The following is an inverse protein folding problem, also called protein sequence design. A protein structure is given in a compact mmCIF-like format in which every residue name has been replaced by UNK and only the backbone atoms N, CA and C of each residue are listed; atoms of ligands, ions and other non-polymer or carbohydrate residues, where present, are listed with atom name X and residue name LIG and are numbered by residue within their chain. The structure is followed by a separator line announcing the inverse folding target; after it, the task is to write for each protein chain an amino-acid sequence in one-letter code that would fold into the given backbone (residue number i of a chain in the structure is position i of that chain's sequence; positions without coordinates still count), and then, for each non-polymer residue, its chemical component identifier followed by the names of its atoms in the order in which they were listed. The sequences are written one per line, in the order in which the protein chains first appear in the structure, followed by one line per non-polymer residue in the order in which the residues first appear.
data_IF_902741213313
#
_entry.id   IF_902741213313
#
_cell.length_a   1.000
_cell.length_b   1.000
_cell.length_c   1.000
_cell.angle_alpha   90.00
_cell.angle_beta   90.00
_cell.angle_gamma   90.00
#
_symmetry.space_group_name_H-M   'P 1'
#
loop_
_entity.id
_entity.type
_entity.pdbx_description
1 polymer ?
#
# COMPACT_ATOMS: atom_id res chain seq x y z
N UNK A 1 -4.54 -14.03 -3.92
CA UNK A 1 -3.41 -14.52 -2.87
C UNK A 1 -2.78 -15.88 -3.48
N UNK A 2 -3.82 -16.89 -4.13
CA UNK A 2 -3.88 -18.19 -4.34
C UNK A 2 -2.81 -18.65 -5.20
N UNK A 3 -2.63 -17.56 -6.43
CA UNK A 3 -1.24 -17.97 -7.50
C UNK A 3 -0.27 -17.78 -7.09
N UNK A 4 0.18 -17.01 -6.08
CA UNK A 4 1.27 -16.63 -5.64
C UNK A 4 2.53 -18.12 -5.12
N UNK A 5 2.04 -18.77 -5.03
CA UNK A 5 2.09 -20.43 -4.47
C UNK A 5 1.42 -21.90 -4.99
N UNK A 6 0.61 -21.13 -6.32
CA UNK A 6 0.21 -22.49 -7.07
C UNK A 6 1.39 -23.30 -8.12
N UNK A 7 1.65 -24.21 -7.29
CA UNK A 7 2.78 -25.29 -8.33
C UNK A 7 2.35 -25.51 -9.44
N UNK A 8 1.15 -25.06 -10.21
CA UNK A 8 0.35 -25.77 -11.19
C UNK A 8 1.01 -24.91 -12.31
N UNK A 9 1.06 -23.21 -11.71
CA UNK A 9 1.26 -22.03 -12.98
C UNK A 9 2.87 -22.49 -13.52
N UNK A 10 3.36 -21.09 -14.47
CA UNK A 10 4.32 -20.95 -14.59
C UNK A 10 4.98 -19.78 -13.47
N UNK A 11 6.64 -19.94 -12.98
CA UNK A 11 7.01 -19.06 -12.01
C UNK A 11 6.86 -17.13 -12.38
N UNK A 12 6.84 -17.33 -13.95
CA UNK A 12 6.40 -15.90 -14.60
C UNK A 12 5.00 -15.01 -14.05
N UNK A 13 3.97 -16.07 -13.94
CA UNK A 13 2.68 -16.28 -13.40
C UNK A 13 2.80 -15.88 -11.70
N UNK A 14 3.54 -16.72 -11.49
CA UNK A 14 3.89 -16.26 -9.13
C UNK A 14 4.42 -14.93 -9.43
N UNK A 15 5.48 -14.99 -10.25
CA UNK A 15 6.00 -13.72 -10.41
C UNK A 15 4.80 -12.21 -10.37
N UNK A 16 4.29 -12.23 -11.09
CA UNK A 16 3.61 -11.80 -12.02
C UNK A 16 1.99 -11.17 -10.80
N UNK A 17 1.94 -12.49 -10.47
CA UNK A 17 0.62 -12.69 -8.88
C UNK A 17 1.37 -11.63 -7.90
N UNK A 18 3.04 -11.88 -7.57
CA UNK A 18 3.50 -11.11 -6.43
C UNK A 18 3.12 -9.95 -6.96
N UNK A 19 3.90 -9.12 -8.06
CA UNK A 19 3.54 -7.93 -7.81
C UNK A 19 2.33 -6.86 -7.90
N UNK A 20 1.37 -7.68 -8.38
CA UNK A 20 -0.28 -7.72 -7.99
C UNK A 20 -0.54 -7.69 -6.45
N UNK A 21 -0.07 -8.51 -6.22
CA UNK A 21 -0.30 -8.30 -4.39
C UNK A 21 0.60 -7.34 -4.15
N UNK A 22 1.64 -7.10 -3.88
CA UNK A 22 2.31 -5.65 -3.63
C UNK A 22 1.51 -4.53 -3.99
N UNK A 23 1.08 -4.23 -5.30
CA UNK A 23 0.23 -3.03 -5.52
C UNK A 23 -0.72 -3.28 -4.92
N UNK A 24 -1.77 -4.26 -5.00
CA UNK A 24 -2.92 -3.82 -4.33
C UNK A 24 -3.22 -3.56 -3.21
N UNK A 25 -2.24 -3.97 -2.49
CA UNK A 25 -2.27 -4.15 -0.61
C UNK A 25 -1.98 -2.77 -0.81
N UNK A 26 -0.79 -2.29 -1.54
CA UNK A 26 -0.91 -0.55 -1.29
C UNK A 26 -2.26 0.12 -1.60
N UNK A 27 -2.62 0.14 -2.89
CA UNK A 27 -4.05 0.58 -3.31
C UNK A 27 -5.13 0.64 -2.19
N UNK A 28 -5.35 -0.69 -1.41
CA UNK A 28 -6.05 -0.33 -0.46
C UNK A 28 -6.39 0.27 0.59
N UNK A 29 -5.46 0.66 0.69
CA UNK A 29 -5.08 2.00 1.60
C UNK A 29 -5.07 3.36 0.91
N UNK A 30 -5.32 3.22 0.01
CA UNK A 30 -5.38 4.55 -0.52
C UNK A 30 -7.37 5.08 -0.21
N UNK A 31 -7.72 6.16 0.53
CA UNK A 31 -9.17 6.04 0.62
C UNK A 31 -10.05 6.28 -0.51
N UNK A 32 -9.76 7.01 -1.86
CA UNK A 32 -10.01 7.71 -2.95
C UNK A 32 -9.94 6.02 -3.63
N UNK A 33 -9.28 4.66 -3.55
CA UNK A 33 -8.96 3.57 -4.28
C UNK A 33 -10.72 2.77 -4.01
N UNK A 34 -10.96 3.44 -2.60
CA UNK A 34 -12.25 2.37 -2.13
C UNK A 34 -13.51 3.22 -2.51
N UNK A 35 -13.65 4.19 -3.05
CA UNK A 35 -15.03 5.48 -3.50
C UNK A 35 -15.35 5.33 -4.92
N UNK A 36 -16.26 5.84 -4.81
CA UNK A 36 -17.27 5.26 -6.63
C UNK A 36 -17.29 6.83 -6.71
N UNK A 37 -17.29 8.17 -6.08
CA UNK A 37 -18.05 9.35 -6.36
C UNK A 37 -16.69 9.99 -6.87
N UNK A 38 -17.23 10.65 -8.23
CA UNK A 38 -16.57 11.07 -9.19
C UNK A 38 -15.25 10.16 -9.71
N UNK A 39 -15.38 9.05 -9.77
CA UNK A 39 -14.19 8.50 -9.96
C UNK A 39 -13.24 8.21 -9.30
N UNK A 40 -13.49 7.78 -8.07
CA UNK A 40 -12.37 8.33 -6.92
C UNK A 40 -11.90 9.64 -6.68
N UNK A 41 -12.85 10.41 -7.15
CA UNK A 41 -12.01 11.91 -7.23
C UNK A 41 -11.53 12.32 -8.31
N UNK A 42 -11.47 11.48 -9.03
CA UNK A 42 -10.56 12.11 -10.40
C UNK A 42 -11.31 13.46 -11.48
N UNK A 43 -12.73 13.11 -11.34
CA UNK A 43 -13.41 14.16 -11.69
C UNK A 43 -13.57 15.45 -10.24
N UNK A 44 -13.08 15.50 -9.26
CA UNK A 44 -12.99 16.64 -8.86
C UNK A 44 -11.42 17.34 -8.94
N UNK A 45 -12.06 18.73 -9.84
CA UNK A 45 -10.66 19.32 -10.15
C UNK A 45 -10.14 20.37 -8.41
N UNK A 46 -8.82 20.60 -8.54
CA UNK A 46 -8.55 21.08 -7.28
C UNK A 46 -7.11 21.89 -7.53
N UNK A 47 -6.44 22.91 -6.51
CA UNK A 47 -5.52 23.39 -6.49
C UNK A 47 -4.92 22.18 -5.36
N UNK A 48 -3.56 22.58 -5.84
CA UNK A 48 -2.56 22.14 -4.73
C UNK A 48 -1.01 22.95 -4.51
N UNK A 49 -0.36 23.55 -3.92
CA UNK A 49 0.64 24.34 -3.62
C UNK A 49 0.50 25.27 -4.66
N UNK A 50 -0.66 26.07 -4.87
CA UNK A 50 -0.73 27.03 -6.46
C UNK A 50 -0.95 26.12 -7.74
N UNK A 51 -0.43 24.89 -7.84
CA UNK A 51 -0.70 24.48 -8.70
C UNK A 51 -2.30 24.08 -9.40
N UNK A 52 -2.76 24.79 -10.18
CA UNK A 52 -4.47 24.76 -10.40
C UNK A 52 -4.19 24.35 -11.88
N UNK A 53 -5.59 23.14 -12.18
CA UNK A 53 -6.06 23.36 -13.23
C UNK A 53 -6.82 21.90 -13.77
N UNK A 54 -6.94 21.26 -14.94
CA UNK A 54 -7.41 20.39 -15.37
C UNK A 54 -7.18 18.73 -15.06
N UNK A 55 -5.73 19.23 -14.90
CA UNK A 55 -4.96 18.17 -14.46
C UNK A 55 -4.59 17.81 -13.24
N UNK A 56 -4.61 18.44 -12.48
CA UNK A 56 -4.96 18.40 -10.95
C UNK A 56 -6.61 18.15 -10.42
N UNK A 57 -6.05 17.03 -9.68
CA UNK A 57 -7.51 16.04 -9.28
C UNK A 57 -7.47 16.03 -7.81
N UNK A 58 -8.52 15.58 -6.98
CA UNK A 58 -8.48 14.81 -5.65
C UNK A 58 -7.76 13.68 -5.45
N UNK A 59 -7.89 13.05 -6.70
CA UNK A 59 -7.54 11.40 -6.48
C UNK A 59 -5.78 11.62 -6.58
N UNK A 60 -5.21 12.35 -8.00
CA UNK A 60 -4.01 12.69 -8.06
C UNK A 60 -3.01 13.27 -6.72
N UNK A 61 -3.83 14.21 -6.22
CA UNK A 61 -2.76 14.87 -5.11
C UNK A 61 -2.97 13.58 -4.25
N UNK A 62 -4.01 12.74 -3.44
CA UNK A 62 -3.81 11.36 -2.47
C UNK A 62 -3.27 10.68 -3.30
N UNK A 63 -2.92 10.47 -4.37
CA UNK A 63 -1.88 9.17 -4.81
C UNK A 63 -0.17 9.26 -5.10
N UNK A 64 -0.37 10.97 -5.50
CA UNK A 64 1.20 11.86 -6.09
C UNK A 64 1.50 12.75 -4.76
N UNK A 65 0.65 13.92 -4.62
CA UNK A 65 1.32 15.23 -4.59
C UNK A 65 1.33 15.68 -3.02
N UNK A 66 0.91 14.56 -2.22
CA UNK A 66 0.89 14.81 -0.58
C UNK A 66 1.99 13.85 -0.34
N UNK A 67 2.05 12.87 -1.02
CA UNK A 67 3.23 11.70 -0.55
C UNK A 67 4.77 12.58 -0.87
N UNK A 68 4.57 13.38 -2.38
CA UNK A 68 5.28 13.81 -2.50
C UNK A 68 6.59 15.25 -1.73
N UNK A 69 5.15 15.62 -1.65
CA UNK A 69 5.51 16.62 -0.58
C UNK A 69 5.76 16.72 0.31
N UNK A 70 5.45 15.34 1.34
CA UNK A 70 6.00 14.72 2.70
C UNK A 70 7.54 14.79 2.58
N UNK A 71 7.50 14.11 0.93
CA UNK A 71 9.17 13.48 1.58
C UNK A 71 10.54 14.37 0.40
N UNK A 72 9.48 15.76 0.00
CA UNK A 72 10.24 17.14 -0.55
C UNK A 72 10.93 16.62 -1.81
N UNK A 73 9.85 15.94 -2.64
CA UNK A 73 9.78 15.63 -4.19
C UNK A 73 8.90 16.77 -4.62
N UNK A 74 9.53 17.20 -5.69
CA UNK A 74 8.89 18.43 -6.42
C UNK A 74 7.70 18.13 -6.73
N UNK A 75 6.79 18.95 -7.11
CA UNK A 75 5.41 18.58 -8.37
C UNK A 75 5.46 17.78 -9.50
N UNK A 76 4.63 17.32 -9.89
CA UNK A 76 5.24 16.52 -11.28
C UNK A 76 6.85 16.26 -11.75
N UNK A 77 7.46 15.93 -10.18
CA UNK A 77 8.74 14.84 -10.53
C UNK A 77 8.43 13.45 -11.00
N UNK A 78 9.50 12.81 -11.82
CA UNK A 78 9.01 11.46 -12.28
C UNK A 78 9.65 10.36 -11.61
N UNK A 79 9.20 8.94 -11.57
CA UNK A 79 9.54 7.99 -11.07
C UNK A 79 10.89 7.21 -10.61
N UNK A 80 12.20 8.08 -10.83
CA UNK A 80 13.37 7.68 -10.58
C UNK A 80 14.00 8.59 -9.39
N UNK A 81 12.91 9.34 -8.63
CA UNK A 81 13.46 10.21 -7.38
C UNK A 81 12.38 9.60 -6.70
N UNK A 82 11.64 8.87 -6.38
CA UNK A 82 11.13 8.39 -5.38
C UNK A 82 11.76 7.53 -4.73
N UNK A 83 12.74 6.53 -5.22
CA UNK A 83 13.10 5.46 -4.45
C UNK A 83 13.93 5.86 -2.78
N UNK A 84 14.61 6.73 -2.89
CA UNK A 84 14.89 6.72 -1.97
C UNK A 84 14.48 8.48 -0.90
N UNK A 85 13.87 8.95 -1.11
CA UNK A 85 12.62 9.08 -0.29
C UNK A 85 11.73 8.44 0.41
N UNK A 86 11.06 7.00 -0.44
CA UNK A 86 10.00 6.09 -0.14
C UNK A 86 10.73 5.29 1.50
N UNK A 87 12.14 4.86 0.87
CA UNK A 87 13.19 4.09 1.50
C UNK A 87 13.11 4.57 3.17
N UNK A 88 13.69 5.87 3.30
CA UNK A 88 13.81 6.20 4.37
C UNK A 88 12.93 6.70 4.81
N UNK A 89 11.42 7.47 4.26
CA UNK A 89 10.10 7.23 4.77
C UNK A 89 9.35 5.80 5.72
N UNK A 90 9.30 4.70 5.00
CA UNK A 90 9.25 3.76 5.63
C UNK A 90 9.95 3.60 6.64
N UNK A 91 11.14 3.14 6.70
CA UNK A 91 12.30 3.02 7.50
C UNK A 91 11.92 3.95 9.05
N UNK A 92 11.39 5.49 8.67
CA UNK A 92 11.12 6.01 9.77
C UNK A 92 9.85 5.62 10.34
N UNK A 93 8.90 5.19 9.57
CA UNK A 93 7.24 4.91 10.16
C UNK A 93 7.47 3.74 10.63
N UNK A 94 8.49 2.83 10.36
CA UNK A 94 8.86 1.47 11.40
C UNK A 94 9.19 1.69 12.48
N UNK A 95 10.38 2.49 12.47
CA UNK A 95 11.15 3.03 13.52
C UNK A 95 9.90 3.88 15.12
N UNK A 96 9.31 4.68 14.09
CA UNK A 96 8.29 5.57 14.77
C UNK A 96 7.43 4.41 15.89
N UNK A 97 6.65 3.59 14.77
CA UNK A 97 6.05 2.62 15.04
C UNK A 97 6.24 1.07 15.82
N UNK A 98 7.12 1.04 16.19
CA UNK A 98 7.94 -0.33 16.45
C UNK A 98 7.93 -1.06 17.65
N UNK A 99 6.42 -0.70 18.41
CA UNK A 99 6.13 -1.19 19.47
C UNK A 99 4.70 -1.20 19.33
N UNK A 100 3.86 -1.21 18.08
CA UNK A 100 2.67 -1.51 18.16
C UNK A 100 2.38 -3.29 17.71
N UNK A 101 1.79 -3.71 18.30
CA UNK A 101 1.56 -5.30 18.21
C UNK A 101 0.91 -5.37 16.38
N UNK A 102 2.37 -5.96 15.82
CA UNK A 102 1.79 -6.31 14.49
C UNK A 102 1.08 -7.60 14.64
N UNK A 103 0.46 -7.96 15.47
CA UNK A 103 -0.81 -9.21 15.36
C UNK A 103 -2.28 -8.54 15.30
N UNK A 104 -2.57 -7.16 15.60
CA UNK A 104 -3.61 -6.14 15.92
C UNK A 104 -3.87 -5.93 13.92
N UNK A 105 -3.40 -6.42 13.04
CA UNK A 105 -3.71 -6.29 11.86
C UNK A 105 -4.02 -7.62 11.14
N UNK A 106 -5.12 -7.85 10.40
CA UNK A 106 -5.74 -9.00 9.45
C UNK A 106 -4.93 -9.79 8.90
N UNK A 107 -4.16 -11.17 8.84
CA UNK A 107 -3.68 -11.56 8.08
C UNK A 107 -3.99 -12.99 8.01
N UNK A 108 -5.48 -13.28 8.32
CA UNK A 108 -6.02 -14.91 7.75
C UNK A 108 -6.11 -14.94 6.02
N UNK A 109 -4.85 -15.36 5.43
CA UNK A 109 -4.73 -15.77 4.09
C UNK A 109 -5.59 -17.00 4.06
N UNK A 110 -5.89 -17.37 4.52
CA UNK A 110 -6.72 -18.94 4.25
C UNK A 110 -8.31 -17.91 3.87
N UNK A 111 -8.56 -16.59 4.40
CA UNK A 111 -10.10 -15.74 3.79
C UNK A 111 -9.50 -14.61 3.50
N UNK A 112 -8.89 -14.48 2.25
CA UNK A 112 -8.14 -13.43 1.95
C UNK A 112 -9.52 -11.58 1.59
N UNK A 113 -10.62 -12.52 1.46
CA UNK A 113 -11.91 -11.18 1.18
C UNK A 113 -12.03 -10.83 2.51
N UNK A 114 -12.13 -11.43 3.82
CA UNK A 114 -12.73 -11.05 5.09
C UNK A 114 -11.29 -9.88 5.28
N UNK A 115 -10.11 -10.11 5.20
CA UNK A 115 -8.85 -9.11 5.75
C UNK A 115 -8.93 -7.74 4.60
N UNK A 116 -9.06 -8.46 3.15
CA UNK A 116 -9.31 -7.08 2.10
C UNK A 116 -10.39 -6.65 2.77
N UNK A 117 -11.21 -7.05 2.33
CA UNK A 117 -12.93 -6.06 2.89
C UNK A 117 -13.03 -5.39 4.37
N UNK A 118 -12.66 -5.51 5.30
CA UNK A 118 -11.89 -5.09 6.33
C UNK A 118 -11.15 -4.11 6.56
N UNK A 119 -9.88 -4.35 5.51
CA UNK A 119 -8.99 -2.88 4.90
C UNK A 119 -9.88 -1.87 4.53
N UNK A 120 -10.60 -2.23 3.54
CA UNK A 120 -11.19 -1.52 2.53
C UNK A 120 -12.27 -0.59 3.23
N UNK A 121 -13.05 -1.20 4.23
CA UNK A 121 -13.80 -0.53 5.06
C UNK A 121 -13.23 0.81 6.12
N UNK A 122 -12.11 -0.02 6.54
CA UNK A 122 -11.70 0.96 7.36
C UNK A 122 -10.95 2.33 7.17
N UNK A 123 -10.23 1.86 5.31
CA UNK A 123 -9.84 2.94 3.88
C UNK A 123 -10.87 3.44 3.67
N UNK A 124 -11.61 3.02 3.42
CA UNK A 124 -13.10 4.08 3.22
C UNK A 124 -13.79 5.18 3.90
N UNK A 125 -13.43 4.49 5.41
CA UNK A 125 -14.45 5.33 6.25
C UNK A 125 -13.64 7.00 6.06
N UNK A 126 -12.55 7.08 5.88
CA UNK A 126 -11.56 8.06 5.98
C UNK A 126 -12.14 9.24 4.80
N UNK A 127 -12.86 8.86 3.75
CA UNK A 127 -13.43 9.52 3.03
C UNK A 127 -14.51 10.69 3.35
N UNK A 128 -15.27 9.99 4.61
CA UNK A 128 -16.23 10.64 5.48
C UNK A 128 -15.52 11.45 6.23
N UNK A 129 -14.34 11.13 7.01
CA UNK A 129 -13.83 11.33 8.57
C UNK A 129 -13.14 12.56 7.51
N UNK A 130 -12.47 12.94 6.59
CA UNK A 130 -11.46 13.80 6.26
C UNK A 130 -11.52 14.03 4.35
N UNK A 131 -11.53 12.98 4.02
CA UNK A 131 -11.15 13.34 2.33
C UNK A 131 -12.07 14.58 1.69
N UNK A 132 -13.50 13.99 1.82
CA UNK A 132 -14.51 14.29 1.12
C UNK A 132 -15.41 15.25 2.42
N UNK A 133 -14.66 15.52 3.84
CA UNK A 133 -15.56 16.06 4.62
C UNK A 133 -15.61 17.42 4.13
N UNK A 134 -14.92 18.26 3.59
CA UNK A 134 -15.63 19.20 2.80
C UNK A 134 -16.21 19.14 2.03
N UNK A 135 -16.73 19.39 1.54
CA UNK A 135 -18.18 19.00 0.19
C UNK A 135 -17.09 19.56 -0.80
N UNK A 136 -17.59 19.33 -2.63
CA UNK A 136 -16.80 19.32 -3.78
C UNK A 136 -17.10 20.64 -3.78
N UNK A 137 -17.47 21.81 -3.90
CA UNK A 137 -17.64 22.85 -3.75
C UNK A 137 -16.61 24.00 -2.58
N UNK A 138 -16.37 23.34 -1.45
CA UNK A 138 -15.29 23.76 -0.81
C UNK A 138 -13.74 23.36 -1.84
N UNK A 139 -13.73 21.95 -2.10
CA UNK A 139 -12.45 21.18 -2.61
C UNK A 139 -11.99 21.87 -3.78
N UNK A 140 -12.64 22.39 -4.82
CA UNK A 140 -12.20 23.19 -5.84
C UNK A 140 -12.21 24.47 -5.72
N UNK A 141 -12.53 25.25 -4.72
CA UNK A 141 -12.83 26.46 -5.38
C UNK A 141 -11.35 26.85 -3.63
N UNK A 142 -10.55 25.84 -3.06
CA UNK A 142 -9.41 26.30 -2.49
C UNK A 142 -8.28 25.44 -2.52
N UNK A 143 -7.07 26.28 -2.44
CA UNK A 143 -5.48 25.35 -2.28
C UNK A 143 -5.76 24.40 -1.10
N UNK A 144 -5.02 23.40 -1.84
CA UNK A 144 -5.10 22.07 -0.69
C UNK A 144 -3.59 21.90 -0.02
N UNK A 145 -2.83 22.74 -0.59
CA UNK A 145 -1.41 22.23 0.10
C UNK A 145 -1.29 23.09 1.26
N UNK A 146 -2.09 23.48 1.84
CA UNK A 146 -1.98 24.43 3.24
C UNK A 146 -2.87 23.55 4.24
N UNK A 147 -3.54 24.13 5.16
CA UNK A 147 -4.59 23.38 6.46
C UNK A 147 -5.08 21.79 5.93
N UNK A 148 -5.74 21.77 4.47
CA UNK A 148 -6.18 20.64 4.27
C UNK A 148 -4.91 19.04 4.30
N UNK A 149 -3.84 19.88 3.60
CA UNK A 149 -2.30 18.79 3.22
C UNK A 149 -1.66 18.77 5.35
N UNK A 150 -2.13 19.66 5.82
CA UNK A 150 -1.40 19.35 7.13
C UNK A 150 -2.40 18.39 8.09
N UNK A 151 -3.80 18.32 7.37
CA UNK A 151 -4.64 17.28 8.39
C UNK A 151 -4.73 15.70 7.27
N UNK A 152 -4.20 15.65 6.04
CA UNK A 152 -3.99 14.62 5.73
C UNK A 152 -2.76 13.80 5.51
N UNK A 153 -1.45 14.80 5.78
CA UNK A 153 -0.39 14.30 5.83
C UNK A 153 0.03 13.33 6.90
N UNK A 154 -0.81 13.07 8.55
CA UNK A 154 -0.87 12.18 8.99
C UNK A 154 -1.74 11.13 8.92
N UNK A 155 -2.85 11.23 8.03
CA UNK A 155 -3.31 10.20 7.37
C UNK A 155 -2.88 9.38 6.62
N UNK A 156 -2.13 9.99 5.81
CA UNK A 156 -1.51 9.15 4.86
C UNK A 156 -0.21 8.50 5.61
N UNK A 157 0.62 8.88 6.59
CA UNK A 157 1.44 8.32 7.29
C UNK A 157 1.06 6.80 7.88
N UNK A 158 -0.08 7.09 8.59
CA UNK A 158 -1.03 5.84 8.96
C UNK A 158 -1.27 4.89 8.14
N UNK A 159 -1.98 5.30 6.85
CA UNK A 159 -2.50 4.43 5.56
C UNK A 159 -0.98 3.61 5.17
N UNK A 160 0.17 4.54 4.84
CA UNK A 160 1.17 3.87 4.37
C UNK A 160 2.09 2.79 5.54
N UNK A 161 1.87 3.26 6.72
CA UNK A 161 2.35 2.69 7.74
C UNK A 161 1.62 1.08 7.77
N UNK A 162 0.41 1.16 7.80
CA UNK A 162 -0.88 -0.13 7.75
C UNK A 162 -0.34 -1.07 6.64
N UNK A 163 -0.81 -0.46 5.41
CA UNK A 163 -0.24 -1.37 3.83
C UNK A 163 0.83 -1.67 4.27
N UNK A 164 2.00 -1.01 4.96
CA UNK A 164 3.42 -1.89 5.08
C UNK A 164 3.26 -3.25 5.75
N UNK A 165 2.78 -2.93 7.25
CA UNK A 165 3.17 -3.90 8.00
C UNK A 165 1.91 -5.75 7.79
N UNK A 166 0.85 -4.90 6.81
CA UNK A 166 0.00 -6.10 6.21
C UNK A 166 0.70 -6.80 5.34
N UNK A 167 1.42 -5.71 4.54
CA UNK A 167 1.98 -6.76 3.62
C UNK A 167 2.73 -7.66 3.84
N UNK A 168 4.13 -7.30 4.76
CA UNK A 168 4.98 -8.08 5.37
C UNK A 168 4.12 -9.65 6.41
N UNK A 169 3.11 -9.02 7.20
CA UNK A 169 2.52 -10.13 7.60
C UNK A 169 2.21 -10.87 6.28
N UNK A 170 1.66 -10.58 5.25
CA UNK A 170 0.66 -11.19 3.99
C UNK A 170 1.92 -12.42 3.83
N UNK A 171 3.07 -11.34 3.25
CA UNK A 171 3.84 -12.04 2.55
C UNK A 171 4.66 -13.07 3.28
N UNK A 172 5.10 -12.66 4.65
CA UNK A 172 5.25 -13.83 5.66
C UNK A 172 4.51 -15.34 5.76
N UNK A 173 3.61 -14.82 5.76
CA UNK A 173 2.75 -16.47 6.06
C UNK A 173 2.50 -16.88 4.74
N UNK A 174 2.53 -16.29 3.57
CA UNK A 174 2.43 -16.60 2.30
C UNK A 174 3.84 -18.07 1.78
N UNK A 175 4.84 -17.27 2.73
CA UNK A 175 6.40 -17.88 2.33
C UNK A 175 6.74 -18.83 3.50
N UNK A 176 5.68 -18.93 5.04
CA UNK A 176 5.91 -19.96 5.65
C UNK A 176 4.86 -21.06 5.05
N UNK A 177 4.16 -21.05 4.01
CA UNK A 177 3.18 -21.91 3.49
C UNK A 177 3.53 -22.63 2.28
N UNK A 178 4.64 -22.00 1.75
CA UNK A 178 5.35 -22.38 0.65
C UNK A 178 6.11 -23.66 0.76
N UNK A 179 5.47 -24.56 -0.01
CA UNK A 179 6.37 -26.22 0.43
C UNK A 179 7.62 -25.81 -0.32
N UNK A 180 9.24 -26.87 1.08
CA UNK A 180 9.92 -26.42 0.92
C UNK A 180 10.41 -27.57 -0.59
N UNK A 181 10.68 -26.97 -1.48
CA UNK A 181 11.32 -27.67 -2.70
C UNK A 181 12.60 -28.31 -2.88
N UNK A 182 13.37 -28.25 -1.54
CA UNK A 182 14.65 -29.13 -1.12
C UNK A 182 14.37 -29.24 0.44
N UNK A 183 13.43 -30.67 -0.12
CA UNK A 183 14.01 -31.47 1.82
C UNK A 183 15.47 -31.67 1.83
N UNK A 184 15.87 -30.48 2.24
CA UNK A 184 17.50 -30.94 3.30
C UNK A 184 17.30 -31.43 4.68
N UNK A 185 16.83 -32.79 4.73
CA UNK A 185 17.57 -33.40 5.98
C UNK A 185 18.91 -33.39 6.50
N UNK A 186 19.19 -32.23 7.50
CA UNK A 186 20.40 -32.32 8.25
C UNK A 186 19.96 -33.43 8.88
N UNK A 187 20.71 -34.89 8.54
CA UNK A 187 21.09 -35.29 9.68
C UNK A 187 22.63 -35.18 10.05
N UNK A 188 22.21 -35.67 11.64
CA UNK A 188 22.75 -34.97 12.61
C UNK A 188 24.68 -35.00 12.22
N UNK A 189 25.21 -35.66 11.32
CA UNK A 189 26.36 -35.87 11.02
C UNK A 189 27.23 -34.75 10.06
N UNK A 190 26.59 -33.84 9.85
CA UNK A 190 27.00 -32.63 9.01
C UNK A 190 26.79 -33.09 7.14
N UNK A 191 26.69 -34.45 7.07
CA UNK A 191 26.96 -34.24 5.10
C UNK A 191 25.91 -34.01 4.41
N UNK A 192 25.72 -33.00 3.06
CA UNK A 192 24.48 -32.82 2.83
C UNK A 192 24.83 -33.48 0.95
N UNK A 193 23.62 -34.42 1.59
CA UNK A 193 23.65 -35.30 0.00
C UNK A 193 22.56 -34.47 -0.83
N UNK A 194 22.17 -34.93 -1.86
CA UNK A 194 21.03 -34.58 -3.20
C UNK A 194 20.21 -35.78 -3.40
N UNK A 195 19.14 -36.00 -2.72
CA UNK A 195 18.08 -37.12 -3.92
C UNK A 195 18.12 -37.03 -5.38
N UNK A 196 18.59 -37.83 -6.02
CA UNK A 196 18.11 -38.51 -7.51
C UNK A 196 16.70 -39.54 -6.64
N UNK A 197 16.07 -39.24 -7.28
CA UNK A 197 14.80 -40.41 -6.97
C UNK A 197 14.29 -40.98 -9.19
N UNK A 198 15.21 -41.98 -8.54
CA UNK A 198 14.54 -42.64 -10.14
C UNK A 198 12.89 -43.33 -10.10
#
# INVERSE_FOLDING_TARGET
TNQVNDPNIAQDEQAEALKFLIHFLGDIHQPLHAEALERGGNEIHVCFDKHCGKKENLHGIWDTEIPHKMNGIKHNEKHNDEKEPAERWAASLFRANRFRPHHAECSNIQNPLECATLWAKETNRLNCDYVLKRDIDWLENHDLGGDYYDGAAPIVNEQIYKAGVRLATWINTLAAQRPSSTGFLVTQDGKVGRNFEL
#
